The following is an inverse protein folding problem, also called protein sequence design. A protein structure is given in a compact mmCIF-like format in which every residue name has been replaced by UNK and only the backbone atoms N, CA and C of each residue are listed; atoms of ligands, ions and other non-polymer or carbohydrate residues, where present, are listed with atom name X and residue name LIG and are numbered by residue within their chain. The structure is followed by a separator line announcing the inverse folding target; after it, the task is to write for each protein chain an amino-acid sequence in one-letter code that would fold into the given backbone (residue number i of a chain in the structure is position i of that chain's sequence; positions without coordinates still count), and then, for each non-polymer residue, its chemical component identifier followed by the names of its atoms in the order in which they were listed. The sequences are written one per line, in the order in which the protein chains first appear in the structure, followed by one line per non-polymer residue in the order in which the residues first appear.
data_IF_634582868698
#
_entry.id   IF_634582868698
#
_cell.length_a   1.000
_cell.length_b   1.000
_cell.length_c   1.000
_cell.angle_alpha   90.00
_cell.angle_beta   90.00
_cell.angle_gamma   90.00
#
_symmetry.space_group_name_H-M   'P 1'
#
loop_
_entity.id
_entity.type
_entity.pdbx_description
1 polymer ?
#
# COMPACT_ATOMS: atom_id res chain seq x y z
N UNK A 1 23.32 36.09 28.72
CA UNK A 1 23.13 34.92 29.10
C UNK A 1 22.34 34.28 28.09
N UNK A 2 22.29 33.28 27.64
CA UNK A 2 21.29 32.24 27.11
C UNK A 2 20.33 31.95 27.55
N UNK A 3 18.98 32.30 27.32
CA UNK A 3 17.54 31.76 27.77
C UNK A 3 17.82 29.79 27.87
N UNK A 4 17.02 29.27 28.64
CA UNK A 4 16.57 28.09 28.52
C UNK A 4 16.55 27.25 27.24
N UNK A 5 17.13 26.01 27.46
CA UNK A 5 16.77 25.63 25.88
C UNK A 5 15.30 24.59 25.61
N UNK A 6 14.61 24.67 24.10
CA UNK A 6 13.75 24.49 24.24
C UNK A 6 12.85 23.23 25.17
N UNK A 7 13.65 22.32 24.97
CA UNK A 7 13.02 20.74 25.86
C UNK A 7 13.35 21.23 27.26
N UNK A 8 14.45 21.90 28.02
CA UNK A 8 13.54 23.02 29.57
C UNK A 8 12.69 23.37 29.78
N UNK A 9 11.79 24.27 28.81
CA UNK A 9 10.57 24.52 28.98
C UNK A 9 9.54 23.73 28.87
N UNK A 10 8.51 24.35 30.06
CA UNK A 10 7.07 23.71 29.89
C UNK A 10 6.98 23.19 28.91
N UNK A 11 6.71 24.26 27.49
CA UNK A 11 6.12 23.70 26.64
C UNK A 11 6.88 22.81 25.58
N UNK A 12 8.08 22.76 25.74
CA UNK A 12 8.76 21.54 25.01
C UNK A 12 8.60 20.40 25.82
N UNK A 13 9.04 20.07 27.32
CA UNK A 13 8.27 19.07 27.75
C UNK A 13 6.86 18.37 27.26
N UNK A 14 5.79 19.04 27.24
CA UNK A 14 4.60 18.70 26.64
C UNK A 14 4.63 18.39 24.99
N UNK A 15 5.52 18.88 24.35
CA UNK A 15 5.77 19.00 23.33
C UNK A 15 6.17 16.95 22.65
N UNK A 16 7.40 16.65 23.66
CA UNK A 16 8.35 15.76 23.77
C UNK A 16 7.37 14.30 24.41
N UNK A 17 6.88 14.87 25.10
CA UNK A 17 5.67 13.64 26.43
C UNK A 17 4.73 13.43 25.68
N UNK A 18 4.03 14.39 24.94
CA UNK A 18 2.61 13.87 24.50
C UNK A 18 2.80 14.45 22.66
N UNK A 19 2.94 15.54 22.32
CA UNK A 19 2.94 15.78 20.57
C UNK A 19 3.70 14.95 19.99
N UNK A 20 5.16 14.66 20.23
CA UNK A 20 5.73 13.82 19.43
C UNK A 20 5.33 12.39 19.65
N UNK A 21 5.31 11.87 20.51
CA UNK A 21 4.65 10.22 20.68
C UNK A 21 3.33 10.30 19.65
N UNK A 22 2.26 10.72 19.59
CA UNK A 22 1.49 11.11 18.53
C UNK A 22 1.44 11.27 16.99
N UNK A 23 2.25 11.99 16.96
CA UNK A 23 2.91 11.89 15.48
C UNK A 23 3.54 10.89 14.89
N UNK A 24 4.35 10.42 15.60
CA UNK A 24 4.83 8.79 15.59
C UNK A 24 3.66 7.85 15.54
N UNK A 25 2.80 7.67 15.89
CA UNK A 25 1.33 7.29 15.95
C UNK A 25 0.58 7.12 14.54
N UNK A 26 0.55 8.27 14.50
CA UNK A 26 -0.15 8.52 13.32
C UNK A 26 1.00 8.32 11.57
N UNK A 27 1.64 8.84 11.62
CA UNK A 27 3.00 8.57 10.90
C UNK A 27 2.58 6.83 10.66
N UNK A 28 2.88 6.02 11.62
CA UNK A 28 2.98 4.55 11.71
C UNK A 28 1.48 4.29 10.96
N UNK A 29 0.33 4.87 10.94
CA UNK A 29 -1.02 4.93 10.59
C UNK A 29 -1.02 4.76 9.23
N UNK A 30 -0.76 6.01 9.00
CA UNK A 30 -0.37 6.51 7.39
C UNK A 30 0.34 5.28 6.78
N UNK A 31 1.90 5.02 7.07
CA UNK A 31 2.04 3.46 6.17
C UNK A 31 1.48 2.56 6.21
N UNK A 32 1.10 2.21 7.31
CA UNK A 32 -0.02 0.70 7.48
C UNK A 32 -0.96 1.05 6.11
N UNK A 33 -2.04 2.25 6.18
CA UNK A 33 -2.72 2.55 4.92
C UNK A 33 -1.83 2.61 3.57
N UNK A 34 -1.01 3.28 3.69
CA UNK A 34 -0.26 2.72 2.27
C UNK A 34 0.02 1.65 1.78
N UNK A 35 0.24 0.50 2.99
CA UNK A 35 0.77 -0.50 2.74
C UNK A 35 -0.73 -1.37 2.08
N UNK A 36 -1.31 -1.10 3.00
CA UNK A 36 -3.18 -1.43 2.55
C UNK A 36 -3.24 -1.34 0.77
N UNK A 37 -3.17 -0.22 1.06
CA UNK A 37 -3.47 0.64 -0.84
C UNK A 37 -2.99 -0.31 -2.05
N UNK A 38 -1.29 -0.45 -1.72
CA UNK A 38 -0.66 -1.61 -2.72
C UNK A 38 -0.72 -2.60 -2.65
N UNK A 39 -1.46 -3.67 -1.83
CA UNK A 39 -1.46 -4.51 -1.51
C UNK A 39 -2.77 -5.15 -2.25
N UNK A 40 -4.06 -3.49 -2.01
CA UNK A 40 -5.20 -3.53 -3.27
C UNK A 40 -4.78 -3.67 -4.31
N UNK A 41 -3.72 -3.03 -4.81
CA UNK A 41 -3.43 -2.41 -6.24
C UNK A 41 -2.60 -3.80 -6.44
N UNK A 42 -1.92 -4.25 -6.15
CA UNK A 42 -1.45 -5.87 -6.46
C UNK A 42 -2.33 -6.46 -6.75
N UNK A 43 -3.12 -6.86 -5.89
CA UNK A 43 -4.42 -7.54 -6.51
C UNK A 43 -5.14 -7.54 -7.77
N UNK A 44 -5.53 -5.70 -7.75
CA UNK A 44 -6.17 -5.44 -8.70
C UNK A 44 -5.85 -5.96 -10.12
N UNK A 45 -3.96 -6.05 -9.85
CA UNK A 45 -3.39 -6.01 -11.24
C UNK A 45 -3.18 -7.12 -12.06
N UNK A 46 -3.03 -8.12 -10.73
CA UNK A 46 -3.11 -9.68 -11.07
C UNK A 46 -4.59 -10.00 -11.52
N UNK A 47 -5.40 -9.67 -10.87
CA UNK A 47 -6.82 -10.03 -11.08
C UNK A 47 -6.86 -9.98 -12.61
N UNK A 48 -6.57 -8.58 -13.52
CA UNK A 48 -6.54 -8.21 -14.60
C UNK A 48 -5.83 -9.23 -15.86
N UNK A 49 -4.90 -9.82 -15.51
CA UNK A 49 -4.17 -11.25 -15.93
C UNK A 49 -4.43 -12.49 -15.69
N UNK A 50 -5.44 -12.62 -15.19
CA UNK A 50 -6.14 -14.22 -15.28
C UNK A 50 -6.72 -14.59 -16.89
N UNK A 51 -6.48 -15.41 -17.42
CA UNK A 51 -5.87 -15.76 -18.24
C UNK A 51 -7.32 -15.84 -19.52
N UNK A 52 -7.12 -14.84 -20.64
CA UNK A 52 -8.30 -14.84 -21.64
C UNK A 52 -8.50 -16.01 -22.29
N UNK A 53 -9.72 -17.19 -21.36
CA UNK A 53 -9.86 -18.15 -22.47
C UNK A 53 -10.33 -18.36 -23.52
N UNK A 54 -9.71 -18.99 -24.48
CA UNK A 54 -9.85 -19.71 -25.90
C UNK A 54 -8.74 -19.35 -26.72
N UNK A 55 -8.26 -20.10 -27.61
CA UNK A 55 -8.99 -20.94 -28.87
C UNK A 55 -8.89 -22.45 -28.16
N UNK A 56 -9.50 -23.53 -28.26
CA UNK A 56 -9.30 -24.73 -27.95
C UNK A 56 -8.87 -25.35 -29.38
N UNK A 57 -8.10 -26.63 -29.64
CA UNK A 57 -7.00 -26.50 -30.68
C UNK A 57 -8.51 -27.39 -31.67
N UNK A 58 -8.31 -27.22 -33.40
CA UNK A 58 -8.74 -28.18 -34.17
C UNK A 58 -9.64 -29.24 -34.56
N UNK A 59 -10.27 -29.30 -35.08
CA UNK A 59 -10.96 -30.11 -36.11
C UNK A 59 -11.02 -29.50 -37.49
N UNK A 60 -10.01 -29.94 -38.22
CA UNK A 60 -9.74 -30.18 -39.66
C UNK A 60 -10.58 -31.78 -40.12
N UNK A 61 -12.22 -31.50 -39.96
CA UNK A 61 -12.57 -32.97 -40.52
C UNK A 61 -12.78 -32.39 -41.92
N UNK A 62 -11.47 -32.74 -42.53
CA UNK A 62 -11.38 -33.28 -44.59
C UNK A 62 -12.20 -34.54 -44.26
N UNK A 63 -13.41 -34.25 -44.84
CA UNK A 63 -14.26 -35.06 -44.96
C UNK A 63 -13.96 -35.35 -46.60
N UNK A 64 -13.44 -36.27 -47.27
CA UNK A 64 -13.18 -36.58 -48.48
C UNK A 64 -14.76 -36.74 -49.24
N UNK A 65 -14.38 -36.30 -50.50
CA UNK A 65 -15.32 -36.51 -51.51
C UNK A 65 -15.66 -37.89 -52.12
N UNK A 66 -16.80 -38.41 -52.59
CA UNK A 66 -16.89 -38.69 -54.24
C UNK A 66 -18.53 -37.91 -54.38
#
# INVERSE_FOLDING_TARGET
MSGPDFFQTHMGQRFYESTMPQLVRELKRLNDNVERLVAVAEQLATSKEAPRVEPAPSKTEEVEKP
#
